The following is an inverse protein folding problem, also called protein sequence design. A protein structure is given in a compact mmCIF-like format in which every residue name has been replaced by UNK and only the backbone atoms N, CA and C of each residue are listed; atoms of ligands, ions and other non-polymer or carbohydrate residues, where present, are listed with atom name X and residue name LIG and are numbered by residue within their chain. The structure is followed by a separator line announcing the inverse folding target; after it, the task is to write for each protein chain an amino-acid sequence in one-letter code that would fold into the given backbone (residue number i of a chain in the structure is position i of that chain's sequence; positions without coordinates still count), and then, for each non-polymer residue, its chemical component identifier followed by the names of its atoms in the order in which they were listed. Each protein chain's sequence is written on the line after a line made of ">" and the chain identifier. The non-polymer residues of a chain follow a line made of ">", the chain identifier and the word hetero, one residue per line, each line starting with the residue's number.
data_IF_237332907167
#
_entry.id   IF_237332907167
#
_cell.length_a   1.000
_cell.length_b   1.000
_cell.length_c   1.000
_cell.angle_alpha   90.00
_cell.angle_beta   90.00
_cell.angle_gamma   90.00
#
_symmetry.space_group_name_H-M   'P 1'
#
loop_
_entity.id
_entity.type
_entity.pdbx_description
1 polymer ?
#
# COMPACT_ATOMS: atom_id res chain seq x y z
N UNK A 1 -12.55 20.61 18.79
CA UNK A 1 -11.71 19.57 18.52
C UNK A 1 -12.19 18.09 18.93
N UNK A 2 -11.56 18.08 20.37
CA UNK A 2 -12.04 17.19 21.39
C UNK A 2 -13.78 16.31 21.20
N UNK A 3 -14.71 16.97 20.68
CA UNK A 3 -15.86 16.75 20.48
C UNK A 3 -16.40 15.87 19.31
N UNK A 4 -15.49 16.24 18.38
CA UNK A 4 -15.35 16.00 16.83
C UNK A 4 -14.76 14.33 16.56
N UNK A 5 -13.80 14.55 17.51
CA UNK A 5 -12.75 13.01 17.95
C UNK A 5 -13.66 11.78 18.09
N UNK A 6 -14.26 12.35 19.76
CA UNK A 6 -15.28 12.17 20.35
C UNK A 6 -16.17 10.92 19.39
N UNK A 7 -17.03 12.32 19.09
CA UNK A 7 -18.37 12.14 18.05
C UNK A 7 -17.89 10.79 17.15
N UNK A 8 -16.56 10.72 16.31
CA UNK A 8 -15.85 9.49 15.28
C UNK A 8 -16.14 8.20 16.03
N UNK A 9 -15.14 8.57 17.10
CA UNK A 9 -14.72 7.18 18.12
C UNK A 9 -16.47 6.33 18.22
N UNK A 10 -17.42 7.33 18.90
CA UNK A 10 -18.96 6.79 19.34
C UNK A 10 -19.42 6.37 18.47
N UNK A 11 -19.09 6.81 16.53
CA UNK A 11 -20.29 6.09 15.58
C UNK A 11 -19.19 5.44 15.23
N UNK A 12 -18.08 4.90 15.84
CA UNK A 12 -17.49 3.55 14.81
C UNK A 12 -17.47 2.39 15.92
N UNK A 13 -17.76 2.76 17.27
CA UNK A 13 -18.15 2.36 18.29
C UNK A 13 -19.70 1.43 18.11
N UNK A 14 -19.72 2.24 17.51
CA UNK A 14 -21.28 1.27 17.33
C UNK A 14 -21.43 0.67 15.98
N UNK A 15 -20.17 0.26 15.58
CA UNK A 15 -20.57 -0.12 14.71
C UNK A 15 -20.53 0.23 13.17
N UNK A 16 -20.54 1.52 12.90
CA UNK A 16 -21.16 2.42 11.90
C UNK A 16 -20.00 2.66 10.83
N UNK A 17 -20.11 1.65 9.35
CA UNK A 17 -18.84 1.92 8.79
C UNK A 17 -18.35 3.37 8.83
N UNK A 18 -17.25 2.95 8.28
CA UNK A 18 -15.94 4.62 8.83
C UNK A 18 -16.25 5.51 8.01
N UNK A 19 -16.94 5.65 6.78
CA UNK A 19 -17.00 6.77 5.93
C UNK A 19 -18.53 7.48 6.63
N UNK A 20 -19.00 6.19 6.64
CA UNK A 20 -20.31 7.29 7.36
C UNK A 20 -20.07 7.65 8.87
N UNK A 21 -19.51 7.08 9.74
CA UNK A 21 -18.75 7.62 10.98
C UNK A 21 -18.05 9.16 10.68
N UNK A 22 -17.65 9.15 9.73
CA UNK A 22 -16.69 10.33 9.77
C UNK A 22 -17.53 11.37 9.41
N UNK A 23 -18.45 10.91 7.65
CA UNK A 23 -20.18 12.15 7.82
C UNK A 23 -21.03 12.15 9.27
N UNK A 24 -21.16 11.74 9.62
CA UNK A 24 -22.19 11.69 10.83
C UNK A 24 -21.60 12.66 12.09
N UNK A 25 -20.31 11.86 12.44
CA UNK A 25 -19.64 13.52 13.13
C UNK A 25 -19.47 14.48 12.55
N UNK A 26 -19.23 14.82 11.15
CA UNK A 26 -18.83 16.05 10.99
C UNK A 26 -20.57 16.70 10.54
N UNK A 27 -21.16 16.11 10.40
CA UNK A 27 -22.93 16.45 10.73
C UNK A 27 -23.19 17.10 11.96
N UNK A 28 -23.26 15.92 12.84
CA UNK A 28 -23.55 16.17 13.70
C UNK A 28 -22.69 17.42 14.69
N UNK A 29 -21.47 17.46 14.54
CA UNK A 29 -21.06 18.37 14.94
C UNK A 29 -21.14 19.69 14.58
N UNK A 30 -21.37 20.02 12.59
CA UNK A 30 -21.59 21.23 12.51
C UNK A 30 -23.45 21.29 12.96
N UNK A 31 -24.26 20.59 12.95
CA UNK A 31 -25.54 21.20 13.66
C UNK A 31 -25.40 21.78 14.79
N UNK A 32 -24.50 21.30 15.80
CA UNK A 32 -24.46 21.72 17.53
C UNK A 32 -23.65 23.23 17.09
N UNK A 33 -22.56 23.15 16.63
CA UNK A 33 -21.70 24.54 16.47
C UNK A 33 -21.92 25.57 16.11
N UNK A 34 -22.03 25.48 14.56
CA UNK A 34 -22.23 26.16 13.15
C UNK A 34 -23.68 25.37 12.08
N UNK A 35 -24.34 25.79 12.58
CA UNK A 35 -25.48 25.59 11.95
C UNK A 35 -25.78 25.85 10.22
N UNK A 36 -25.51 27.29 10.80
CA UNK A 36 -25.53 27.64 9.22
C UNK A 36 -24.55 27.38 7.83
N UNK A 37 -23.46 26.61 8.53
CA UNK A 37 -22.71 25.91 7.23
C UNK A 37 -23.16 24.64 7.01
N UNK A 38 -24.50 23.98 7.27
CA UNK A 38 -25.07 22.82 6.56
C UNK A 38 -25.29 22.32 5.23
N UNK A 39 -25.69 23.49 4.17
CA UNK A 39 -25.88 23.81 3.37
C UNK A 39 -24.41 23.89 1.97
N UNK A 40 -23.63 23.90 3.03
CA UNK A 40 -22.11 23.59 2.32
C UNK A 40 -21.58 22.32 2.37
N UNK A 41 -22.22 21.31 3.02
CA UNK A 41 -22.13 19.90 3.09
C UNK A 41 -21.90 19.26 1.75
N UNK A 42 -22.80 19.48 1.00
CA UNK A 42 -23.24 18.59 -0.18
C UNK A 42 -21.87 18.79 -1.12
N UNK A 43 -21.87 20.70 -1.32
CA UNK A 43 -20.68 20.88 -1.88
C UNK A 43 -19.28 20.50 -1.63
N UNK A 44 -19.09 20.48 -0.46
CA UNK A 44 -17.87 19.59 0.06
C UNK A 44 -17.41 18.47 -0.11
N UNK A 45 -18.24 17.48 -0.45
CA UNK A 45 -18.70 16.18 -0.24
C UNK A 45 -18.32 16.39 -1.72
N UNK A 46 -19.24 16.66 -2.87
CA UNK A 46 -18.50 17.13 -4.29
C UNK A 46 -17.42 17.21 -4.82
N UNK A 47 -16.63 17.97 -4.00
CA UNK A 47 -15.35 18.77 -4.52
C UNK A 47 -14.58 17.96 -3.67
N UNK A 48 -14.81 17.32 -2.75
CA UNK A 48 -14.26 16.05 -2.98
C UNK A 48 -13.60 15.01 -3.04
N UNK A 49 -14.95 14.46 -4.31
CA UNK A 49 -15.23 13.04 -5.11
C UNK A 49 -14.64 13.87 -6.58
N UNK A 50 -14.59 15.27 -6.57
CA UNK A 50 -13.88 15.96 -8.03
C UNK A 50 -12.89 16.17 -8.42
N UNK A 51 -11.83 15.14 -8.84
CA UNK A 51 -10.62 15.36 -9.08
C UNK A 51 -10.30 14.63 -9.83
N UNK A 52 -9.06 14.80 -10.69
CA UNK A 52 -8.80 14.41 -11.86
C UNK A 52 -7.83 13.09 -11.12
N UNK A 53 -7.27 13.06 -10.15
CA UNK A 53 -6.58 12.20 -9.04
C UNK A 53 -7.27 10.74 -8.81
N UNK A 54 -8.76 11.37 -8.70
CA UNK A 54 -10.07 10.00 -8.20
C UNK A 54 -10.20 9.30 -9.02
N UNK A 55 -10.06 10.11 -10.55
CA UNK A 55 -10.08 9.06 -11.74
C UNK A 55 -8.84 7.72 -11.58
N UNK A 56 -7.64 8.53 -11.42
CA UNK A 56 -5.84 7.81 -11.59
C UNK A 56 -6.70 6.20 -10.67
N UNK A 57 -7.72 5.92 -9.69
CA UNK A 57 -7.57 5.09 -8.33
C UNK A 57 -8.62 3.92 -9.17
N UNK A 58 -9.19 4.05 -9.14
CA UNK A 58 -10.55 2.82 -9.75
C UNK A 58 -10.14 3.00 -10.66
N UNK A 59 -9.14 3.24 -11.71
CA UNK A 59 -8.66 2.89 -13.29
C UNK A 59 -7.14 1.72 -12.88
N UNK A 60 -6.46 2.20 -11.80
CA UNK A 60 -5.40 1.18 -11.45
C UNK A 60 -6.25 0.21 -11.09
N UNK A 61 -6.77 0.17 -10.12
CA UNK A 61 -7.39 -1.05 -9.66
C UNK A 61 -8.16 -1.62 -10.80
N UNK A 62 -8.47 -1.62 -11.59
CA UNK A 62 -9.30 -2.10 -12.66
C UNK A 62 -8.08 -2.85 -13.25
N UNK A 63 -7.10 -2.43 -14.15
CA UNK A 63 -5.99 -2.42 -14.20
C UNK A 63 -5.61 -3.79 -13.45
N UNK A 64 -5.50 -4.06 -12.50
CA UNK A 64 -4.92 -4.50 -11.02
C UNK A 64 -6.19 -6.07 -11.47
N UNK A 65 -6.80 -5.86 -11.25
CA UNK A 65 -7.58 -6.95 -11.37
C UNK A 65 -7.75 -7.86 -12.90
N UNK A 66 -7.53 -6.84 -13.85
CA UNK A 66 -7.68 -7.46 -15.41
C UNK A 66 -6.44 -8.09 -15.32
N UNK A 67 -5.19 -7.59 -14.77
CA UNK A 67 -3.93 -8.49 -14.76
C UNK A 67 -3.81 -9.77 -13.78
N UNK A 68 -4.32 -10.01 -12.65
CA UNK A 68 -4.77 -11.22 -12.03
C UNK A 68 -5.92 -11.77 -12.98
N UNK A 69 -6.80 -11.62 -13.27
CA UNK A 69 -7.98 -12.43 -13.71
C UNK A 69 -7.36 -12.85 -15.58
N UNK A 70 -6.44 -11.80 -15.92
CA UNK A 70 -6.12 -12.43 -17.34
C UNK A 70 -4.97 -12.94 -17.23
N UNK A 71 -4.06 -13.86 -15.94
CA UNK A 71 -2.99 -14.51 -16.13
C UNK A 71 -2.47 -13.72 -15.76
N UNK A 72 -1.49 -13.09 -15.66
CA UNK A 72 -0.27 -11.97 -15.64
C UNK A 72 0.36 -12.33 -14.25
N UNK A 73 -0.37 -12.93 -13.14
CA UNK A 73 -0.05 -13.00 -12.03
C UNK A 73 0.47 -14.46 -11.75
N UNK A 74 -0.35 -15.69 -12.63
CA UNK A 74 0.76 -16.63 -13.02
C UNK A 74 2.25 -16.88 -13.33
N UNK A 75 1.82 -15.57 -14.73
CA UNK A 75 3.40 -15.58 -15.35
C UNK A 75 4.72 -15.20 -14.50
N UNK A 76 4.59 -14.09 -13.28
CA UNK A 76 5.12 -13.69 -12.47
C UNK A 76 5.73 -14.61 -11.96
N UNK A 77 4.97 -15.33 -11.04
CA UNK A 77 5.16 -16.46 -10.04
C UNK A 77 5.96 -17.44 -11.05
N UNK A 78 5.85 -17.96 -12.04
CA UNK A 78 6.11 -19.02 -13.47
C UNK A 78 7.99 -18.43 -13.64
N UNK A 79 7.84 -17.12 -13.94
CA UNK A 79 9.17 -16.52 -13.73
C UNK A 79 10.12 -16.48 -12.57
N UNK A 80 9.54 -16.00 -11.43
CA UNK A 80 10.33 -15.83 -10.38
C UNK A 80 10.43 -17.46 -9.78
N UNK A 81 9.50 -18.65 -10.08
CA UNK A 81 10.06 -19.87 -9.85
C UNK A 81 11.38 -20.74 -10.71
N UNK A 82 11.38 -20.10 -12.11
CA UNK A 82 12.29 -20.50 -13.06
C UNK A 82 14.09 -20.06 -12.28
N UNK A 83 13.72 -18.56 -11.77
CA UNK A 83 14.79 -18.22 -11.98
C UNK A 83 15.36 -18.65 -9.96
N UNK A 84 14.60 -18.47 -9.21
CA UNK A 84 15.00 -18.17 -7.93
C UNK A 84 14.43 -19.56 -6.76
N UNK A 85 14.04 -20.58 -7.61
CA UNK A 85 14.04 -22.25 -6.38
C UNK A 85 15.24 -22.34 -6.71
N UNK A 86 16.62 -22.56 -7.40
CA UNK A 86 17.06 -22.77 -7.28
C UNK A 86 18.31 -22.68 -6.12
N UNK A 87 18.10 -21.35 -5.84
CA UNK A 87 18.60 -20.89 -4.60
C UNK A 87 18.02 -21.30 -3.42
N UNK A 88 18.82 -21.25 -2.41
CA UNK A 88 18.36 -21.39 -0.92
C UNK A 88 16.70 -20.69 -0.20
N UNK A 89 16.30 -20.76 0.03
CA UNK A 89 14.69 -20.67 0.45
C UNK A 89 14.15 -20.26 -0.74
N UNK A 90 14.01 -21.07 -1.89
CA UNK A 90 13.74 -20.71 -2.83
C UNK A 90 12.59 -20.42 -3.22
N UNK A 91 11.39 -20.98 -2.50
CA UNK A 91 10.01 -20.96 -2.40
C UNK A 91 9.68 -19.53 -1.34
N UNK A 92 10.84 -19.42 -0.85
CA UNK A 92 10.50 -18.31 0.25
C UNK A 92 10.78 -16.80 -0.68
N UNK A 93 11.75 -17.15 -1.11
CA UNK A 93 12.59 -15.68 -1.96
C UNK A 93 11.64 -15.32 -3.33
N UNK A 94 11.12 -16.74 -4.13
CA UNK A 94 10.08 -16.72 -4.95
C UNK A 94 8.78 -15.51 -4.39
N UNK A 95 8.85 -16.23 -3.38
CA UNK A 95 7.73 -15.07 -2.84
C UNK A 95 7.46 -13.71 -2.10
N UNK A 96 8.96 -13.08 -2.16
CA UNK A 96 9.34 -12.38 -1.92
C UNK A 96 9.37 -11.39 -3.24
N UNK A 97 10.16 -12.12 -4.09
CA UNK A 97 10.25 -11.26 -5.32
C UNK A 97 8.92 -11.18 -6.44
N UNK A 98 7.86 -12.44 -6.14
CA UNK A 98 6.67 -11.87 -6.44
C UNK A 98 5.97 -10.92 -6.54
N UNK A 99 6.05 -10.73 -4.41
CA UNK A 99 5.22 -9.07 -3.98
C UNK A 99 6.18 -8.19 -4.67
N UNK A 100 7.41 -8.02 -4.99
CA UNK A 100 7.86 -6.65 -5.05
C UNK A 100 7.26 -6.44 -6.57
N UNK A 101 7.62 -7.49 -7.82
CA UNK A 101 6.91 -6.84 -8.82
C UNK A 101 5.24 -7.39 -9.08
N UNK A 102 4.52 -7.99 -7.95
CA UNK A 102 3.21 -7.82 -8.34
C UNK A 102 2.72 -6.76 -7.60
N UNK A 103 3.47 -6.35 -6.67
CA UNK A 103 3.14 -4.84 -5.73
C UNK A 103 2.99 -3.36 -6.44
N UNK A 104 4.03 -3.60 -7.88
CA UNK A 104 3.88 -2.69 -8.39
C UNK A 104 2.71 -2.76 -9.66
N UNK A 105 1.78 -3.45 -9.44
CA UNK A 105 0.72 -4.14 -10.23
C UNK A 105 -0.57 -3.58 -9.73
N UNK A 106 -1.09 -4.88 -8.68
CA UNK A 106 -2.30 -4.64 -7.71
C UNK A 106 -2.06 -3.18 -6.78
N UNK A 107 -0.93 -2.20 -6.43
CA UNK A 107 -1.35 -1.62 -5.37
C UNK A 107 -1.84 -1.99 -4.13
N UNK A 108 -2.11 -2.78 -3.48
CA UNK A 108 -2.69 -3.52 -2.62
C UNK A 108 -1.92 -4.48 -1.52
N UNK A 109 -1.71 -4.45 -0.40
CA UNK A 109 -1.07 -5.82 0.34
C UNK A 109 -2.22 -6.44 0.70
N UNK A 110 -3.38 -6.45 0.76
CA UNK A 110 -4.82 -7.61 1.03
C UNK A 110 -5.03 -8.19 -0.59
N UNK A 111 -4.61 -7.61 -1.35
CA UNK A 111 -4.71 -8.19 -3.02
C UNK A 111 -3.72 -9.06 -3.01
N UNK A 112 -2.18 -8.32 -2.84
CA UNK A 112 -1.55 -9.52 -2.96
C UNK A 112 -1.06 -10.70 -1.70
N UNK A 113 -1.23 -10.61 -0.64
CA UNK A 113 -1.22 -11.68 0.25
C UNK A 113 -2.54 -12.59 0.06
N UNK A 114 -3.68 -12.10 -0.52
CA UNK A 114 -4.98 -12.75 -1.34
C UNK A 114 -4.23 -13.98 -2.78
N UNK A 115 -3.72 -13.02 -3.55
CA UNK A 115 -3.42 -13.39 -4.34
C UNK A 115 -1.93 -14.63 -4.75
N UNK A 116 -0.93 -14.34 -3.85
CA UNK A 116 -0.01 -14.67 -4.21
C UNK A 116 0.31 -15.98 -3.23
N UNK A 117 -0.64 -16.00 -1.43
CA UNK A 117 -0.73 -16.60 -0.83
C UNK A 117 -1.32 -17.75 -1.24
N UNK A 118 -2.49 -17.45 -2.23
CA UNK A 118 -3.48 -19.00 -2.52
C UNK A 118 -2.70 -19.68 -3.05
N UNK A 119 -1.62 -19.49 -4.09
CA UNK A 119 -1.11 -20.05 -4.85
C UNK A 119 0.37 -20.35 -3.81
N UNK A 120 1.28 -19.52 -3.41
CA UNK A 120 2.59 -20.21 -2.85
C UNK A 120 2.45 -20.68 -1.52
N UNK A 121 1.80 -20.06 -0.62
CA UNK A 121 1.54 -20.90 0.63
C UNK A 121 1.16 -22.22 0.42
N UNK A 122 0.43 -22.58 -0.08
CA UNK A 122 0.43 -24.53 -0.13
C UNK A 122 1.46 -24.83 -0.94
N UNK A 123 2.15 -24.33 -1.68
CA UNK A 123 3.13 -24.74 -2.52
C UNK A 123 4.79 -24.76 -1.52
N UNK A 124 4.80 -23.87 -0.71
CA UNK A 124 6.31 -23.92 0.34
C UNK A 124 5.80 -24.96 1.57
N UNK A 125 4.53 -25.26 1.67
CA UNK A 125 4.56 -26.29 2.58
C UNK A 125 4.84 -27.49 2.40
N UNK A 126 4.15 -27.50 0.73
CA UNK A 126 4.66 -28.96 -0.02
C UNK A 126 5.53 -29.22 -0.12
N UNK A 127 6.99 -28.16 -0.31
CA UNK A 127 8.10 -28.21 -0.10
C UNK A 127 8.46 -28.36 1.27
N UNK A 128 8.28 -28.56 2.32
CA UNK A 128 8.60 -28.47 3.31
C UNK A 128 8.69 -27.31 4.32
N UNK A 129 8.26 -26.29 4.00
CA UNK A 129 7.98 -25.31 4.86
C UNK A 129 7.08 -25.51 6.04
N UNK A 130 7.31 -24.87 7.41
CA UNK A 130 6.50 -24.30 8.18
C UNK A 130 5.35 -24.03 7.81
N UNK A 131 3.73 -24.07 8.02
CA UNK A 131 2.83 -23.28 7.90
C UNK A 131 2.59 -21.98 8.48
N UNK A 132 3.59 -21.81 9.39
CA UNK A 132 3.31 -20.42 9.84
C UNK A 132 4.74 -19.17 9.31
N UNK A 133 5.58 -19.95 8.72
CA UNK A 133 6.59 -19.76 7.71
C UNK A 133 5.88 -19.16 6.91
N UNK A 134 5.56 -20.17 5.97
CA UNK A 134 5.00 -19.66 4.61
C UNK A 134 3.91 -18.46 4.76
N UNK A 135 2.81 -18.55 5.73
CA UNK A 135 2.09 -17.25 5.93
C UNK A 135 2.43 -16.44 6.16
N UNK A 136 3.80 -16.22 6.75
CA UNK A 136 4.55 -14.95 7.78
C UNK A 136 5.09 -14.31 6.69
N UNK A 137 6.26 -14.92 5.67
CA UNK A 137 6.43 -14.46 4.47
C UNK A 137 6.00 -13.93 3.64
N UNK A 138 4.88 -14.73 3.32
CA UNK A 138 3.45 -13.95 2.52
C UNK A 138 3.00 -12.98 3.02
N UNK A 139 2.67 -13.13 4.25
CA UNK A 139 2.23 -11.57 4.71
C UNK A 139 3.22 -10.08 4.76
N UNK A 140 4.05 -10.68 5.02
CA UNK A 140 5.19 -9.73 5.38
C UNK A 140 5.89 -9.53 3.94
N UNK A 141 6.26 -9.79 3.02
CA UNK A 141 6.15 -9.10 1.81
C UNK A 141 5.08 -8.65 1.17
N UNK A 142 3.85 -9.16 1.18
CA UNK A 142 2.23 -8.66 0.96
C UNK A 142 2.29 -6.77 0.89
N UNK A 143 3.51 -6.26 2.42
CA UNK A 143 3.28 -5.15 2.93
C UNK A 143 4.28 -3.77 1.23
N UNK A 144 4.63 -4.20 0.36
CA UNK A 144 5.59 -4.11 -0.43
C UNK A 144 4.37 -3.21 -1.19
N UNK A 145 3.22 -4.41 -1.74
CA UNK A 145 2.02 -3.89 -2.41
C UNK A 145 1.77 -2.43 -2.31
N UNK A 146 1.94 -1.91 -1.16
CA UNK A 146 1.36 -0.25 -1.40
C UNK A 146 2.71 0.77 -1.62
N UNK A 147 3.94 -0.10 -1.31
CA UNK A 147 5.05 0.56 -1.25
C UNK A 147 5.63 1.07 -2.52
N UNK A 148 5.85 -0.02 -3.51
CA UNK A 148 6.62 -0.20 -4.30
C UNK A 148 4.91 0.30 -5.43
N UNK A 149 5.98 1.47 -6.53
CA UNK A 149 4.74 2.11 -7.55
C UNK A 149 4.31 0.30 -8.55
N UNK A 150 3.29 1.49 -8.82
CA UNK A 150 2.16 2.32 -8.61
C UNK A 150 1.11 2.00 -7.52
N UNK A 151 1.17 2.71 -6.56
CA UNK A 151 0.54 2.50 -5.51
C UNK A 151 -0.85 3.06 -5.10
N UNK A 152 -1.62 2.61 -4.91
CA UNK A 152 -3.17 3.34 -4.79
C UNK A 152 -2.71 4.00 -3.26
N UNK A 153 -2.71 3.73 -1.98
CA UNK A 153 -2.26 5.02 -1.06
C UNK A 153 -1.34 6.04 -1.70
N UNK A 154 -0.40 6.28 -2.29
CA UNK A 154 0.26 7.28 -2.96
C UNK A 154 -0.34 8.24 -3.35
N UNK A 155 -1.19 7.68 -4.42
CA UNK A 155 -2.25 8.78 -5.25
C UNK A 155 -3.39 8.94 -4.15
N UNK A 156 -3.65 8.97 -3.19
CA UNK A 156 -4.76 9.79 -2.04
C UNK A 156 -3.87 10.46 -1.27
N UNK A 157 -2.58 9.81 -0.86
CA UNK A 157 -1.73 10.92 -0.17
C UNK A 157 -1.40 12.07 -1.05
N UNK A 158 -0.82 11.57 -1.94
CA UNK A 158 -0.95 13.37 -3.20
C UNK A 158 -2.07 13.84 -2.89
N UNK A 159 -3.26 13.39 -3.24
CA UNK A 159 -4.34 14.06 -3.54
C UNK A 159 -4.60 15.16 -2.31
N UNK A 160 -4.09 15.16 -0.79
CA UNK A 160 -4.12 15.77 0.23
C UNK A 160 -2.85 16.27 0.43
N UNK A 161 -2.10 15.94 0.47
CA UNK A 161 -0.50 16.55 0.60
C UNK A 161 -0.04 17.66 -0.33
N UNK A 162 -0.85 17.90 -1.89
CA UNK A 162 -0.82 18.50 -2.92
C UNK A 162 1.02 17.91 -3.61
N UNK A 163 1.39 16.78 -2.98
CA UNK A 163 2.48 16.68 -3.85
C UNK A 163 2.37 15.78 -4.69
N UNK A 164 3.86 15.30 -5.84
CA UNK A 164 3.13 14.89 -6.84
C UNK A 164 3.24 13.79 -6.80
N UNK A 165 2.33 12.69 -7.53
CA UNK A 165 2.26 11.54 -7.17
C UNK A 165 3.48 10.93 -8.63
N UNK A 166 3.94 11.10 -9.46
CA UNK A 166 5.11 10.76 -10.00
C UNK A 166 6.40 11.17 -9.11
N UNK A 167 6.57 12.30 -7.79
CA UNK A 167 7.53 11.86 -6.88
C UNK A 167 7.67 11.35 -6.00
N UNK A 168 6.36 10.84 -5.75
CA UNK A 168 5.69 9.98 -4.46
C UNK A 168 6.30 8.32 -4.93
N UNK A 169 5.79 8.72 -6.07
CA UNK A 169 5.82 6.63 -6.26
C UNK A 169 8.09 6.33 -6.77
N UNK A 170 8.36 7.80 -7.00
CA UNK A 170 9.98 7.85 -7.21
C UNK A 170 10.19 7.18 -5.84
N UNK A 171 10.30 8.24 -4.82
CA UNK A 171 10.34 8.27 -3.24
C UNK A 171 10.21 6.83 -2.50
N UNK A 172 8.87 6.01 -3.01
CA UNK A 172 8.65 4.73 -2.43
C UNK A 172 9.13 3.64 -3.18
N UNK A 173 9.97 3.82 -4.35
CA UNK A 173 10.36 2.42 -4.68
C UNK A 173 11.77 2.36 -3.97
N UNK A 174 12.73 3.00 -3.81
CA UNK A 174 13.56 3.10 -2.88
C UNK A 174 13.17 2.33 -1.37
N UNK A 175 12.58 2.75 -0.56
CA UNK A 175 11.79 1.58 0.89
C UNK A 175 11.46 0.37 0.50
N UNK A 176 10.89 0.40 -0.91
CA UNK A 176 10.00 -0.52 -1.25
C UNK A 176 11.05 -2.13 -1.51
N UNK A 177 12.29 -1.40 -2.38
CA UNK A 177 13.33 -2.29 -2.82
C UNK A 177 14.28 -2.66 -1.37
N UNK A 178 14.07 -2.19 -0.82
CA UNK A 178 15.35 -1.92 0.61
C UNK A 178 14.50 -3.05 1.73
N UNK A 179 12.84 -2.97 1.93
CA UNK A 179 12.31 -3.95 2.42
C UNK A 179 12.40 -4.86 1.67
N UNK A 180 12.49 -5.65 0.43
CA UNK A 180 12.25 -6.98 -0.79
C UNK A 180 14.39 -7.43 -0.48
N UNK A 181 14.85 -6.58 -0.47
CA UNK A 181 16.11 -7.23 -0.25
C UNK A 181 16.73 -7.41 0.90
N UNK A 182 15.84 -6.89 2.11
CA UNK A 182 16.41 -7.53 3.66
C UNK A 182 15.73 -8.29 3.85
N UNK A 183 14.35 -8.51 3.64
CA UNK A 183 13.25 -9.85 3.59
C UNK A 183 14.52 -11.15 2.67
N UNK A 184 14.82 -10.68 1.69
CA UNK A 184 15.53 -11.87 0.83
C UNK A 184 17.01 -12.36 1.72
N UNK A 185 17.37 -11.32 2.08
CA UNK A 185 18.94 -11.67 3.05
C UNK A 185 18.22 -12.82 4.53
N UNK A 186 17.63 -12.24 4.95
CA UNK A 186 16.22 -12.90 5.88
C UNK A 186 16.11 -14.15 5.86
N UNK A 187 15.30 -14.76 4.38
CA UNK A 187 14.76 -15.31 4.31
C UNK A 187 16.08 -16.73 3.92
N UNK A 188 16.81 -16.05 2.63
CA UNK A 188 18.10 -16.96 2.54
C UNK A 188 18.89 -17.68 4.09
N UNK A 189 19.09 -16.41 5.21
CA UNK A 189 19.73 -16.73 6.05
C UNK A 189 18.91 -17.63 7.00
N UNK A 190 17.82 -17.74 6.99
CA UNK A 190 16.64 -18.66 7.94
C UNK A 190 16.86 -19.94 7.19
N UNK A 191 16.78 -20.10 5.89
CA UNK A 191 16.05 -21.34 5.37
C UNK A 191 17.77 -21.94 5.26
N UNK A 192 19.24 -21.49 5.49
CA UNK A 192 20.35 -21.93 5.28
C UNK A 192 20.59 -22.54 7.28
N UNK A 193 19.60 -22.34 7.81
CA UNK A 193 19.98 -22.86 9.31
C UNK A 193 18.74 -23.24 9.75
N UNK A 194 17.80 -23.51 9.26
CA UNK A 194 16.70 -24.38 9.45
C UNK A 194 16.25 -25.25 8.57
N UNK A 195 17.61 -25.63 7.18
CA UNK A 195 17.22 -26.50 6.16
C UNK A 195 15.86 -26.77 5.31
N UNK A 196 15.21 -25.11 4.94
CA UNK A 196 14.52 -25.07 4.26
C UNK A 196 14.89 -25.41 2.75
N UNK A 197 15.24 -26.13 2.27
CA UNK A 197 15.76 -26.54 0.88
C UNK A 197 14.51 -27.36 0.07
N UNK A 198 14.27 -26.66 -0.83
CA UNK A 198 13.98 -27.69 -2.49
C UNK A 198 14.78 -28.52 -2.77
N UNK A 199 14.58 -29.84 -3.17
CA UNK A 199 15.57 -30.62 -3.97
C UNK A 199 15.90 -29.97 -4.59
N UNK A 200 17.31 -30.54 -4.76
CA UNK A 200 18.17 -29.87 -5.45
C UNK A 200 17.78 -29.73 -7.09
N UNK A 201 17.06 -28.44 -7.50
CA UNK A 201 16.49 -28.21 -8.59
C UNK A 201 17.65 -27.47 -9.29
N UNK A 202 18.02 -28.01 -10.28
CA UNK A 202 19.15 -27.72 -11.65
C UNK A 202 18.41 -26.10 -12.00
N UNK A 203 19.34 -25.18 -11.84
CA UNK A 203 19.07 -24.06 -12.88
C UNK A 203 19.05 -24.38 -14.28
N UNK A 204 18.01 -24.08 -14.79
CA UNK A 204 17.65 -24.41 -16.69
C UNK A 204 17.52 -23.09 -17.24
N UNK A 205 18.43 -22.69 -17.57
CA UNK A 205 18.91 -21.28 -18.39
C UNK A 205 17.79 -20.88 -19.45
N UNK A 206 17.37 -22.10 -19.92
CA UNK A 206 16.49 -22.16 -21.82
C UNK A 206 14.86 -21.95 -20.71
N UNK A 207 14.78 -23.09 -19.87
CA UNK A 207 13.50 -22.29 -18.99
C UNK A 207 12.87 -21.51 -18.77
N UNK A 208 14.65 -20.70 -17.85
CA UNK A 208 14.42 -19.85 -17.48
C UNK A 208 13.69 -18.28 -18.78
N UNK A 209 14.56 -18.27 -19.66
CA UNK A 209 14.32 -17.32 -20.84
C UNK A 209 12.70 -17.75 -21.36
N UNK A 210 12.63 -18.86 -21.57
CA UNK A 210 11.30 -18.89 -21.93
C UNK A 210 10.47 -18.46 -21.32
N UNK A 211 10.36 -18.57 -20.09
CA UNK A 211 9.57 -18.11 -18.93
C UNK A 211 9.69 -16.52 -18.80
N UNK A 212 10.96 -16.07 -18.82
CA UNK A 212 10.92 -14.39 -19.30
C UNK A 212 10.27 -13.97 -20.19
N UNK A 213 10.49 -14.76 -21.85
CA UNK A 213 9.82 -14.11 -22.74
C UNK A 213 8.41 -13.91 -22.47
N UNK A 214 7.17 -14.64 -21.94
CA UNK A 214 5.98 -15.34 -21.71
C UNK A 214 5.85 -14.35 -20.67
N UNK A 215 6.42 -13.52 -19.31
CA UNK A 215 6.69 -12.85 -18.78
C UNK A 215 6.49 -11.40 -19.06
N UNK A 216 7.48 -11.02 -20.65
CA UNK A 216 7.51 -9.99 -20.67
C UNK A 216 6.76 -9.09 -20.40
N UNK A 217 5.62 -9.35 -21.41
CA UNK A 217 4.37 -8.31 -21.02
C UNK A 217 3.32 -7.93 -19.77
N UNK A 218 3.89 -8.97 -18.72
CA UNK A 218 3.55 -8.46 -17.30
C UNK A 218 4.53 -7.35 -17.07
N UNK A 219 5.65 -7.29 -17.17
CA UNK A 219 6.31 -6.89 -16.77
C UNK A 219 6.18 -5.34 -17.36
N UNK A 220 6.69 -5.48 -18.62
CA UNK A 220 6.20 -3.85 -19.22
C UNK A 220 4.92 -2.93 -18.96
N UNK A 221 4.26 -3.72 -18.23
CA UNK A 221 3.34 -2.40 -17.67
C UNK A 221 3.31 -1.77 -16.34
N UNK A 222 3.98 -2.49 -15.26
CA UNK A 222 4.09 -1.65 -14.05
C UNK A 222 5.53 -0.24 -14.69
N UNK A 223 6.40 -1.17 -15.43
CA UNK A 223 7.68 -0.04 -15.61
C UNK A 223 7.23 0.93 -16.71
N UNK A 224 6.25 0.95 -17.31
CA UNK A 224 5.44 1.56 -18.32
C UNK A 224 5.19 2.99 -17.48
N UNK A 225 4.33 2.39 -16.48
CA UNK A 225 3.61 3.05 -15.33
C UNK A 225 4.32 4.26 -14.98
N UNK A 226 5.38 3.52 -13.78
CA UNK A 226 6.52 4.10 -13.59
C UNK A 226 7.35 5.11 -14.38
N UNK A 227 7.84 4.89 -15.96
CA UNK A 227 8.62 5.82 -16.60
C UNK A 227 7.52 6.93 -17.15
N UNK A 228 6.37 6.26 -17.53
CA UNK A 228 5.64 7.71 -17.94
C UNK A 228 5.03 9.07 -16.81
N UNK A 229 4.63 8.29 -15.43
CA UNK A 229 4.36 8.86 -14.77
C UNK A 229 5.58 9.67 -13.75
N UNK A 230 6.96 9.33 -13.49
CA UNK A 230 7.58 9.72 -12.99
C UNK A 230 8.27 10.72 -14.00
N UNK A 231 8.25 10.64 -15.36
CA UNK A 231 9.19 11.74 -16.27
C UNK A 231 8.14 12.83 -16.74
N UNK A 232 7.07 12.18 -16.38
CA UNK A 232 5.84 13.52 -16.85
C UNK A 232 5.74 13.40 -18.26
N UNK A 233 5.43 12.08 -18.65
CA UNK A 233 5.07 12.09 -19.82
C UNK A 233 3.74 12.09 -20.11
N UNK A 234 3.07 11.33 -19.32
CA UNK A 234 1.55 11.29 -18.91
C UNK A 234 1.14 11.40 -17.30
N UNK A 235 -0.53 11.89 -17.30
CA UNK A 235 -0.60 11.77 -15.72
C UNK A 235 -0.58 10.87 -15.45
N UNK A 236 -1.50 10.48 -14.18
CA UNK A 236 -1.76 9.29 -13.34
C UNK A 236 -2.60 8.31 -14.33
N UNK A 237 -3.60 9.32 -14.36
CA UNK A 237 -4.89 8.95 -15.20
C UNK A 237 -4.83 8.31 -16.55
N UNK A 238 -4.25 8.78 -17.46
CA UNK A 238 -3.76 8.92 -18.17
C UNK A 238 -2.96 7.26 -18.51
N UNK A 239 -2.01 7.19 -17.46
CA UNK A 239 -1.75 5.66 -17.39
C UNK A 239 -2.39 4.87 -17.04
N UNK A 240 -2.94 5.19 -15.64
CA UNK A 240 -4.20 4.15 -15.48
C UNK A 240 -4.81 4.19 -16.57
N UNK A 241 -5.72 4.36 -17.59
CA UNK A 241 -6.14 4.55 -18.67
C UNK A 241 -5.26 3.06 -19.88
N UNK A 242 -4.31 3.20 -20.19
CA UNK A 242 -3.50 2.98 -20.67
C UNK A 242 -3.25 1.28 -19.97
N UNK A 243 -3.07 1.62 -18.84
CA UNK A 243 -2.93 0.22 -17.83
C UNK A 243 -4.22 -0.69 -17.83
N UNK A 244 -5.37 -0.04 -18.03
CA UNK A 244 -6.77 -1.10 -18.29
C UNK A 244 -7.36 -1.58 -19.78
N UNK A 245 -6.54 -0.78 -20.57
CA UNK A 245 -6.46 -1.25 -22.04
C UNK A 245 -5.36 -2.07 -22.65
N UNK A 246 -3.97 -2.28 -21.98
CA UNK A 246 -3.12 -2.74 -22.01
C UNK A 246 -3.61 -4.32 -21.23
N UNK A 247 -4.10 -4.19 -20.26
CA UNK A 247 -4.15 -5.22 -19.42
C UNK A 247 -5.52 -5.94 -20.20
N UNK A 248 -6.73 -5.55 -20.41
CA UNK A 248 -7.52 -6.15 -21.70
C UNK A 248 -6.66 -6.60 -23.05
N UNK A 249 -6.20 -5.85 -23.24
CA UNK A 249 -5.37 -6.23 -24.85
C UNK A 249 -4.10 -7.14 -24.64
N UNK A 250 -3.19 -7.72 -23.79
CA UNK A 250 -2.49 -8.53 -23.05
C UNK A 250 -3.52 -9.91 -22.52
N UNK A 251 -4.52 -9.89 -21.81
CA UNK A 251 -5.47 -11.04 -21.40
C UNK A 251 -6.19 -11.59 -22.43
N UNK A 252 -6.70 -10.65 -23.52
CA UNK A 252 -7.26 -11.72 -24.46
C UNK A 252 -6.77 -11.71 -25.55
N UNK A 253 -5.91 -11.26 -25.85
CA UNK A 253 -4.48 -11.85 -27.52
C UNK A 253 -4.38 -12.41 -27.14
N UNK A 254 -3.39 -11.76 -25.84
CA UNK A 254 -1.57 -12.58 -25.76
C UNK A 254 -1.39 -13.85 -24.92
N UNK A 255 -2.61 -13.56 -23.60
CA UNK A 255 -2.53 -14.77 -23.29
C UNK A 255 -4.11 -15.40 -22.84
N UNK A 256 -4.86 -15.15 -23.74
CA UNK A 256 -6.00 -15.67 -23.82
C UNK A 256 -6.86 -16.84 -22.75
N UNK A 257 -6.60 -16.16 -21.50
CA UNK A 257 -6.99 -16.61 -20.27
C UNK A 257 -8.29 -15.62 -19.79
N UNK A 258 -8.40 -14.21 -20.32
CA UNK A 258 -9.22 -13.32 -20.21
C UNK A 258 -10.50 -13.31 -20.48
N UNK A 259 -12.07 -13.41 -19.96
CA UNK A 259 -13.25 -13.96 -20.99
C UNK A 259 -13.96 -12.49 -20.36
N UNK A 260 -14.96 -12.00 -21.11
CA UNK A 260 -15.61 -10.94 -20.59
C UNK A 260 -16.39 -11.35 -18.83
N UNK A 261 -16.67 -12.20 -18.53
CA UNK A 261 -17.29 -12.80 -17.47
C UNK A 261 -15.92 -11.90 -16.19
N UNK A 262 -14.72 -13.35 -16.60
CA UNK A 262 -13.82 -11.99 -16.28
C UNK A 262 -13.49 -10.17 -15.87
N UNK A 263 -13.84 -10.03 -17.23
CA UNK A 263 -13.82 -8.29 -16.98
C UNK A 263 -15.38 -7.95 -15.79
N UNK A 264 -16.39 -8.90 -16.31
CA UNK A 264 -17.19 -8.37 -15.54
C UNK A 264 -17.07 -8.16 -13.78
N UNK A 265 -16.58 -9.48 -13.60
CA UNK A 265 -16.07 -9.46 -11.89
C UNK A 265 -15.15 -8.78 -11.50
N UNK A 266 -14.44 -8.55 -12.47
CA UNK A 266 -12.97 -7.12 -12.22
C UNK A 266 -13.72 -6.14 -11.77
N UNK A 267 -14.76 -5.75 -12.70
CA UNK A 267 -15.19 -4.57 -12.72
C UNK A 267 -16.17 -4.25 -11.58
N UNK A 268 -16.47 -5.25 -11.26
CA UNK A 268 -18.03 -5.59 -10.05
C UNK A 268 -16.73 -4.94 -8.97
N UNK A 269 -15.62 -5.69 -8.86
CA UNK A 269 -14.87 -5.91 -7.36
C UNK A 269 -14.36 -4.40 -7.50
N UNK A 270 -13.86 -3.88 -8.42
CA UNK A 270 -13.03 -2.61 -8.35
C UNK A 270 -14.48 -1.62 -8.16
N UNK A 271 -15.50 -1.52 -8.63
CA UNK A 271 -16.12 -0.55 -8.24
C UNK A 271 -16.73 -0.55 -6.67
N UNK A 272 -16.98 -1.83 -5.94
CA UNK A 272 -17.12 -2.10 -4.47
C UNK A 272 -16.08 -1.47 -3.83
N UNK A 273 -15.00 -1.64 -4.01
CA UNK A 273 -13.56 -1.06 -3.46
C UNK A 273 -13.72 0.58 -3.65
N UNK A 274 -13.74 0.65 -4.54
CA UNK A 274 -13.29 2.10 -5.12
C UNK A 274 -14.56 3.17 -4.58
N UNK A 275 -15.57 3.01 -4.49
CA UNK A 275 -16.81 3.60 -4.14
C UNK A 275 -16.47 3.57 -2.65
N UNK A 276 -16.43 2.73 -1.75
CA UNK A 276 -15.86 2.56 -0.73
C UNK A 276 -14.92 3.97 -0.29
N UNK A 277 -13.88 3.87 -1.10
CA UNK A 277 -12.66 4.96 -0.93
C UNK A 277 -13.07 6.16 -1.46
N UNK A 278 -13.64 6.38 -2.36
CA UNK A 278 -14.42 7.85 -2.79
C UNK A 278 -15.46 8.36 -2.18
N UNK A 279 -16.25 7.42 -1.55
CA UNK A 279 -17.48 7.93 0.17
C UNK A 279 -16.58 8.20 0.98
N UNK A 280 -15.46 7.48 1.36
CA UNK A 280 -14.43 8.11 2.85
C UNK A 280 -13.54 9.13 2.18
N UNK A 281 -13.32 9.94 1.01
CA UNK A 281 -12.50 10.63 0.66
C UNK A 281 -13.49 12.45 0.75
N UNK A 282 -14.86 11.91 0.06
CA UNK A 282 -16.06 12.73 0.67
C UNK A 282 -15.85 13.50 1.77
N UNK A 283 -16.37 12.22 2.85
CA UNK A 283 -16.60 12.72 3.96
C UNK A 283 -15.52 13.48 4.33
N UNK A 284 -14.09 13.18 4.02
CA UNK A 284 -12.96 13.77 4.82
C UNK A 284 -12.47 14.63 4.67
N UNK A 285 -12.80 14.94 3.16
CA UNK A 285 -12.99 16.52 3.06
C UNK A 285 -13.52 17.50 4.09
N UNK A 286 -14.87 17.05 4.32
CA UNK A 286 -15.49 17.72 5.18
C UNK A 286 -15.17 17.30 6.53
N UNK A 287 -14.04 16.86 7.05
CA UNK A 287 -13.08 16.68 8.12
C UNK A 287 -12.70 17.26 8.25
N UNK A 288 -11.97 17.47 7.48
CA UNK A 288 -10.61 18.25 6.96
C UNK A 288 -11.10 19.43 7.12
N UNK A 289 -12.25 20.25 6.81
CA UNK A 289 -12.04 21.34 6.66
C UNK A 289 -12.90 21.98 8.06
N UNK A 290 -13.58 21.24 8.68
CA UNK A 290 -14.02 21.40 10.55
C UNK A 290 -12.80 21.66 11.23
N UNK A 291 -11.99 20.52 11.20
CA UNK A 291 -10.34 20.45 11.35
C UNK A 291 -9.49 22.17 11.30
N UNK A 292 -9.72 22.36 9.68
CA UNK A 292 -9.41 24.04 9.71
C UNK A 292 -9.97 24.84 10.19
N UNK A 293 -10.99 24.81 9.83
CA UNK A 293 -11.99 26.00 11.10
C UNK A 293 -11.49 26.17 12.42
N UNK A 294 -11.70 24.85 12.98
CA UNK A 294 -10.94 24.72 14.36
C UNK A 294 -9.34 25.18 14.77
N UNK A 295 -8.56 25.24 13.74
CA UNK A 295 -7.21 25.22 13.71
C UNK A 295 -6.73 24.34 14.39
N UNK A 296 -7.37 23.19 14.19
CA UNK A 296 -6.75 21.82 14.66
C UNK A 296 -4.77 21.71 14.50
N UNK A 297 -4.58 21.48 13.29
CA UNK A 297 -3.37 21.49 12.91
C UNK A 297 -2.46 22.53 13.93
N UNK A 298 -2.39 23.37 13.40
CA UNK A 298 -1.56 24.71 14.52
C UNK A 298 -1.79 24.55 15.58
N UNK A 299 -3.19 23.83 16.44
CA UNK A 299 -3.00 23.68 18.18
C UNK A 299 -1.90 22.27 18.00
N UNK A 300 -2.07 21.26 17.79
CA UNK A 300 -1.15 20.13 17.60
C UNK A 300 0.20 20.67 17.08
N UNK A 301 0.33 21.48 16.16
CA UNK A 301 2.00 21.77 15.20
C UNK A 301 2.38 22.77 17.02
N UNK A 302 1.91 23.67 17.46
CA UNK A 302 2.52 24.52 18.58
C UNK A 302 2.94 23.33 19.95
N UNK A 303 2.08 22.47 19.96
CA UNK A 303 2.02 21.44 21.03
C UNK A 303 3.35 20.51 21.05
N UNK A 304 3.48 20.22 19.88
CA UNK A 304 4.32 19.46 19.34
C UNK A 304 5.98 20.71 19.35
N UNK A 305 5.87 21.84 18.80
CA UNK A 305 6.95 22.20 19.52
C UNK A 305 7.25 23.49 20.48
N UNK A 306 5.92 22.45 21.46
CA UNK A 306 6.56 23.34 22.87
C UNK A 306 7.06 22.31 23.53
N UNK A 307 7.13 20.86 22.99
CA UNK A 307 8.47 19.76 23.54
C UNK A 307 9.46 20.08 23.59
N UNK A 308 10.00 21.33 22.59
CA UNK A 308 11.10 21.39 22.59
C UNK A 308 12.05 19.96 22.15
N UNK A 309 11.08 19.14 21.10
CA UNK A 309 11.81 17.61 20.96
C UNK A 309 12.60 17.47 19.36
N UNK A 310 13.67 17.03 19.50
CA UNK A 310 14.72 16.84 18.22
C UNK A 310 13.71 16.28 17.38
N UNK A 311 13.83 16.31 16.10
CA UNK A 311 12.93 16.28 14.85
C UNK A 311 13.05 14.62 14.35
N UNK A 312 14.57 14.04 15.01
CA UNK A 312 14.25 12.32 14.78
C UNK A 312 13.37 12.05 16.13
N UNK A 313 13.33 12.30 16.94
CA UNK A 313 12.60 11.87 18.43
C UNK A 313 10.66 11.93 17.72
N UNK A 314 10.57 13.51 16.92
CA UNK A 314 8.92 12.90 16.61
C UNK A 314 8.66 12.30 15.44
N UNK A 315 9.95 12.00 14.29
CA UNK A 315 9.59 11.05 13.46
C UNK A 315 9.23 10.08 14.16
N UNK A 316 10.01 9.38 15.38
CA UNK A 316 9.92 7.87 15.53
C UNK A 316 8.61 8.09 16.43
N UNK A 317 7.75 9.26 17.52
CA UNK A 317 6.63 9.13 17.97
C UNK A 317 5.53 8.78 16.90
N UNK A 318 5.72 9.53 15.21
CA UNK A 318 4.69 9.43 14.76
C UNK A 318 5.21 8.31 13.81
N UNK A 319 6.19 7.48 13.89
CA UNK A 319 6.01 5.96 13.34
C UNK A 319 5.24 5.40 14.23
N UNK A 320 5.23 5.06 15.52
CA UNK A 320 4.66 4.55 16.71
C UNK A 320 3.38 4.51 16.14
N UNK A 321 2.53 6.04 15.97
CA UNK A 321 1.41 6.08 16.08
C UNK A 321 0.70 5.53 14.65
N UNK A 322 1.72 5.93 13.71
CA UNK A 322 1.14 5.45 12.24
C UNK A 322 0.95 3.76 12.37
N UNK A 323 1.93 3.37 12.67
CA UNK A 323 2.06 1.38 12.96
C UNK A 323 0.91 1.29 13.66
N UNK A 324 0.26 1.92 15.42
CA UNK A 324 -0.72 1.51 15.77
C UNK A 324 -1.89 1.99 15.09
N UNK A 325 -2.42 2.92 14.26
CA UNK A 325 -3.44 3.52 13.76
C UNK A 325 -3.63 2.47 12.76
N UNK A 326 -2.35 1.87 11.71
CA UNK A 326 -2.68 1.36 10.53
C UNK A 326 -2.68 -0.47 11.02
N UNK A 327 -2.85 -1.22 12.23
CA UNK A 327 -3.29 -2.36 13.27
C UNK A 327 -4.76 -2.34 12.76
N UNK A 328 -5.37 -1.28 12.89
CA UNK A 328 -6.93 -1.19 13.59
C UNK A 328 -7.23 -0.56 11.78
N UNK A 329 -6.92 0.20 11.68
CA UNK A 329 -7.53 0.86 9.75
C UNK A 329 -6.85 0.70 8.85
N UNK A 330 -7.48 0.69 7.61
CA UNK A 330 -6.73 0.23 6.35
C UNK A 330 -6.33 1.65 6.28
N UNK A 331 -4.93 1.76 4.91
CA UNK A 331 -4.27 2.53 4.54
C UNK A 331 -5.13 3.83 4.48
N UNK A 332 -5.41 4.18 3.25
CA UNK A 332 -6.43 4.87 2.72
C UNK A 332 -6.94 5.80 3.52
N UNK A 333 -7.96 5.15 4.02
CA UNK A 333 -8.96 6.16 5.22
C UNK A 333 -7.87 6.84 6.65
N UNK A 334 -6.74 5.98 7.29
CA UNK A 334 -6.16 6.26 8.01
C UNK A 334 -5.45 7.41 6.94
N UNK A 335 -4.24 7.34 6.24
CA UNK A 335 -4.00 8.69 5.44
C UNK A 335 -4.57 10.04 5.15
N UNK A 336 -5.85 9.72 4.75
CA UNK A 336 -6.75 10.89 4.45
C UNK A 336 -7.02 11.59 6.46
N UNK A 337 -7.35 10.83 7.17
CA UNK A 337 -7.45 11.40 7.95
C UNK A 337 -6.43 11.77 9.08
N UNK A 338 -5.29 11.54 9.12
CA UNK A 338 -3.75 11.53 9.64
C UNK A 338 -3.21 12.58 9.08
N UNK A 339 -3.26 12.39 7.06
CA UNK A 339 -2.44 13.33 6.76
C UNK A 339 -2.31 14.98 7.25
N UNK A 340 -4.04 15.29 7.05
CA UNK A 340 -4.11 17.05 7.39
C UNK A 340 -3.73 17.34 9.05
N UNK A 341 -3.28 16.12 9.66
CA UNK A 341 -2.97 16.65 11.03
C UNK A 341 -1.48 16.63 11.19
N UNK A 342 -0.98 15.58 10.70
CA UNK A 342 0.74 15.30 10.78
C UNK A 342 0.92 16.17 10.28
N UNK A 343 0.99 15.66 8.81
CA UNK A 343 2.04 16.67 7.43
C UNK A 343 2.31 18.16 7.99
N UNK A 344 1.64 19.36 8.52
CA UNK A 344 1.66 20.86 8.65
C UNK A 344 2.76 19.85 10.27
N UNK A 345 2.56 19.23 11.33
CA UNK A 345 3.74 19.45 11.84
C UNK A 345 4.98 19.04 11.82
N UNK A 346 4.92 17.78 10.17
CA UNK A 346 6.28 17.29 10.10
C UNK A 346 7.14 18.52 9.57
N UNK A 347 6.42 19.24 8.34
CA UNK A 347 6.99 20.06 7.62
C UNK A 347 7.63 21.21 8.47
N UNK A 348 7.07 21.56 9.53
CA UNK A 348 7.65 22.38 10.51
C UNK A 348 9.04 21.91 11.33
N UNK A 349 9.17 20.49 11.41
CA UNK A 349 10.43 20.07 11.68
C UNK A 349 11.20 19.99 10.42
N UNK A 350 11.45 20.49 9.52
CA UNK A 350 12.00 20.28 8.26
C UNK A 350 11.75 18.92 7.60
N UNK A 351 10.94 17.97 7.45
CA UNK A 351 10.96 17.12 7.01
C UNK A 351 9.87 17.50 5.80
N UNK A 352 10.12 16.96 4.54
CA UNK A 352 9.58 17.07 3.33
C UNK A 352 8.32 16.29 3.00
N UNK A 353 7.45 16.85 2.19
CA UNK A 353 5.33 16.03 1.99
C UNK A 353 6.43 14.74 1.31
N UNK A 354 7.03 14.64 0.56
CA UNK A 354 8.05 13.25 0.10
C UNK A 354 8.21 12.22 0.99
N UNK A 355 9.15 13.15 2.11
CA UNK A 355 9.74 11.71 3.35
C UNK A 355 8.57 11.14 4.04
N UNK A 356 7.61 12.29 4.32
CA UNK A 356 6.32 12.05 5.48
C UNK A 356 5.40 10.68 4.50
N UNK A 357 5.32 10.83 3.73
CA UNK A 357 4.49 10.18 2.50
C UNK A 357 5.18 9.41 2.50
N UNK A 358 6.10 8.56 2.13
CA UNK A 358 6.94 7.41 2.39
C UNK A 358 6.71 6.98 3.64
N UNK A 359 7.26 7.52 4.88
CA UNK A 359 7.35 6.96 5.94
C UNK A 359 5.61 6.62 6.62
N UNK A 360 4.79 7.64 6.26
CA UNK A 360 3.07 7.05 6.50
C UNK A 360 2.96 5.87 5.77
N UNK A 361 3.01 6.30 4.71
CA UNK A 361 2.21 4.61 3.52
C UNK A 361 3.03 3.82 4.30
N UNK A 362 4.54 3.69 4.53
CA UNK A 362 5.70 2.12 5.43
C UNK A 362 4.60 1.47 6.14
N UNK A 363 4.72 2.97 7.24
CA UNK A 363 4.41 2.77 8.38
C UNK A 363 2.63 1.90 8.77
N UNK A 364 2.20 2.63 7.58
CA UNK A 364 0.41 1.71 8.04
C UNK A 364 0.46 0.27 7.28
N UNK A 365 1.67 0.52 6.21
CA UNK A 365 1.64 -0.69 5.55
C UNK A 365 1.85 -2.30 6.22
N UNK A 366 2.96 -1.44 7.57
CA UNK A 366 3.44 -2.51 8.16
C UNK A 366 2.54 -2.62 9.29
N UNK A 367 1.27 -1.68 9.43
CA UNK A 367 0.61 -1.83 10.48
C UNK A 367 -0.64 -3.05 10.01
N UNK A 368 -0.66 -2.85 9.14
CA UNK A 368 -1.84 -4.34 8.32
C UNK A 368 -1.41 -5.75 8.35
N UNK A 369 -0.06 -6.28 8.83
CA UNK A 369 0.69 -7.38 9.08
C UNK A 369 0.99 -7.59 10.84
N UNK A 370 0.13 -6.29 11.44
CA UNK A 370 0.45 -6.56 12.63
C UNK A 370 -0.55 -6.91 13.56
N UNK A 371 -0.57 -7.40 14.55
CA UNK A 371 -1.88 -7.35 15.57
C UNK A 371 -2.59 -5.95 16.37
N UNK A 372 -3.74 -5.98 16.43
CA UNK A 372 -4.57 -6.80 16.93
C UNK A 372 -5.50 -7.51 15.48
N UNK A 373 -5.97 -6.32 14.63
CA UNK A 373 -6.08 -6.44 13.65
C UNK A 373 -5.96 -7.45 12.36
N UNK A 374 -4.78 -6.38 12.15
CA UNK A 374 -4.06 -6.91 10.85
C UNK A 374 -4.87 -7.60 9.56
N UNK A 375 -5.53 -6.77 8.33
CA UNK A 375 -5.90 -6.72 7.34
C UNK A 375 -5.14 -7.99 6.37
N UNK A 376 -4.46 -7.85 6.48
CA UNK A 376 -3.64 -8.86 5.80
C UNK A 376 -3.23 -10.57 6.29
N UNK A 377 -3.07 -10.46 7.99
CA UNK A 377 -2.96 -11.45 8.73
C UNK A 377 -4.73 -12.27 8.00
N UNK A 378 -5.55 -11.69 8.66
CA UNK A 378 -7.07 -11.96 8.40
C UNK A 378 -7.24 -12.68 6.74
N UNK A 379 -6.76 -11.83 5.97
CA UNK A 379 -6.41 -12.55 4.54
C UNK A 379 -5.62 -13.86 4.25
N UNK A 380 -4.81 -14.06 4.94
CA UNK A 380 -4.04 -15.50 5.21
C UNK A 380 -4.75 -16.12 5.68
N UNK A 381 -5.55 -15.77 7.29
CA UNK A 381 -6.15 -16.83 7.63
C UNK A 381 -7.57 -17.63 6.84
N UNK A 382 -7.96 -16.42 5.78
CA UNK A 382 -9.01 -17.39 5.22
C UNK A 382 -8.20 -18.37 4.45
N UNK A 383 -7.01 -17.83 3.57
CA UNK A 383 -6.06 -19.23 2.74
C UNK A 383 -5.81 -20.73 4.00
N UNK A 384 -5.32 -20.51 4.45
CA UNK A 384 -4.85 -21.38 5.56
C UNK A 384 -5.55 -21.65 7.12
N UNK A 385 -6.37 -20.91 7.09
CA UNK A 385 -7.37 -21.02 8.44
C UNK A 385 -5.93 -21.32 9.88
N UNK A 386 -5.13 -20.62 10.20
CA UNK A 386 -4.13 -20.21 10.98
C UNK A 386 -4.58 -19.50 11.77
N UNK A 387 -4.25 -19.52 13.27
CA UNK A 387 -4.79 -18.35 14.46
C UNK A 387 -3.86 -16.90 13.61
N UNK A 388 -4.38 -15.50 13.59
CA UNK A 388 -3.68 -14.71 13.52
C UNK A 388 -2.42 -14.60 14.17
N UNK A 389 -2.21 -14.97 15.04
CA UNK A 389 -1.52 -14.98 16.13
C UNK A 389 0.18 -16.02 15.95
N UNK A 390 -0.18 -16.88 15.61
CA UNK A 390 0.29 -17.60 14.78
C UNK A 390 0.88 -17.04 13.42
N UNK A 391 0.12 -16.87 12.54
CA UNK A 391 0.23 -16.33 11.27
C UNK A 391 1.37 -15.20 11.83
N UNK A 392 1.50 -13.90 12.46
CA UNK A 392 2.05 -13.08 13.14
C UNK A 392 3.42 -13.57 13.65
N UNK A 393 3.53 -14.76 14.25
CA UNK A 393 4.90 -14.84 14.76
C UNK A 393 5.93 -15.67 13.69
N UNK A 394 5.25 -15.97 12.57
CA UNK A 394 6.04 -16.61 11.36
C UNK A 394 6.34 -15.11 10.15
N UNK A 395 5.63 -13.62 10.72
CA UNK A 395 5.92 -13.00 9.90
C UNK A 395 6.95 -11.74 10.83
N UNK A 396 6.81 -12.15 12.47
CA UNK A 396 7.11 -11.30 13.08
C UNK A 396 8.82 -11.00 12.79
N UNK A 397 9.96 -11.73 12.25
CA UNK A 397 11.08 -11.89 11.94
C UNK A 397 11.34 -10.58 10.82
N UNK A 398 10.39 -11.01 9.74
CA UNK A 398 10.16 -9.79 8.47
C UNK A 398 9.70 -8.64 8.66
N UNK A 399 8.60 -8.49 9.39
CA UNK A 399 8.22 -7.00 10.21
C UNK A 399 9.40 -6.32 11.13
N UNK A 400 9.90 -6.90 11.53
CA UNK A 400 10.76 -6.55 12.28
C UNK A 400 12.16 -5.94 11.03
N UNK A 401 12.34 -6.22 10.01
CA UNK A 401 13.19 -5.61 8.76
C UNK A 401 12.25 -4.51 8.01
N UNK A 402 10.84 -4.65 7.81
CA UNK A 402 10.25 -3.70 7.49
C UNK A 402 10.43 -2.60 8.64
N UNK A 403 9.97 -2.84 9.79
CA UNK A 403 10.46 -1.93 10.80
C UNK A 403 11.71 -1.18 10.92
N UNK A 404 12.93 -1.67 10.63
CA UNK A 404 14.47 -1.25 10.73
C UNK A 404 14.19 -0.44 9.14
N UNK A 405 14.13 -0.66 8.30
CA UNK A 405 13.47 0.20 6.63
C UNK A 405 12.84 1.54 7.51
N UNK A 406 11.85 0.95 7.79
CA UNK A 406 10.89 2.72 8.32
C UNK A 406 11.58 3.47 9.12
N UNK A 407 12.46 3.25 9.81
CA UNK A 407 13.34 3.84 11.09
C UNK A 407 14.26 4.62 10.03
N UNK A 408 14.96 3.61 9.23
CA UNK A 408 15.95 3.98 8.47
C UNK A 408 15.49 5.52 7.69
N UNK A 409 14.05 5.43 6.92
CA UNK A 409 13.53 6.48 6.03
C UNK A 409 13.38 7.62 6.81
N UNK A 410 12.55 7.68 7.64
CA UNK A 410 12.44 8.25 8.88
C UNK A 410 13.69 9.05 9.61
N UNK A 411 14.70 8.35 9.67
CA UNK A 411 16.09 9.33 10.46
C UNK A 411 16.77 9.83 9.07
N UNK A 412 17.33 9.33 8.15
CA UNK A 412 17.64 9.27 6.81
C UNK A 412 16.69 10.25 5.58
N UNK A 413 16.38 11.36 5.76
CA UNK A 413 15.79 12.08 4.50
C UNK A 413 16.28 11.48 2.80
N UNK A 414 17.69 11.47 2.80
CA UNK A 414 17.83 11.21 1.10
C UNK A 414 17.41 9.94 0.88
N UNK A 415 17.38 8.73 1.82
CA UNK A 415 16.93 7.32 1.32
C UNK A 415 15.37 7.78 0.25
N UNK A 416 14.65 8.36 0.34
CA UNK A 416 12.97 9.07 0.01
C UNK A 416 13.60 10.36 -0.71
N UNK A 417 14.14 11.10 -0.70
CA UNK A 417 13.98 12.64 -1.57
C UNK A 417 15.51 12.14 -2.18
N UNK A 418 16.25 11.40 -2.08
CA UNK A 418 17.99 12.23 -3.22
C UNK A 418 17.13 11.19 -4.90
N UNK A 419 16.51 10.40 -4.68
CA UNK A 419 15.85 9.70 -6.13
C UNK A 419 15.03 11.10 -7.17
N UNK A 420 13.64 11.16 -6.15
CA UNK A 420 13.22 12.36 -6.59
C UNK A 420 14.02 13.72 -6.81
N UNK A 421 14.79 14.06 -6.26
CA UNK A 421 15.88 15.37 -6.92
C UNK A 421 16.52 15.29 -7.84
N UNK A 422 16.85 14.16 -7.67
CA UNK A 422 18.02 13.58 -8.74
C UNK A 422 16.90 13.81 -10.28
N UNK A 423 15.73 13.18 -9.95
CA UNK A 423 14.90 13.16 -11.55
C UNK A 423 14.30 14.88 -11.63
N UNK A 424 14.43 15.74 -10.81
CA UNK A 424 14.60 17.30 -11.09
C UNK A 424 12.82 17.56 -10.23
N UNK A 425 12.58 16.78 -9.42
CA UNK A 425 11.35 17.04 -8.66
C UNK A 425 11.60 18.21 -7.10
N UNK A 426 10.75 18.92 -7.39
CA UNK A 426 10.49 19.93 -6.35
C UNK A 426 10.62 18.40 -4.89
N UNK A 427 11.04 18.50 -3.48
CA UNK A 427 10.85 17.75 -2.20
C UNK A 427 9.87 18.54 -1.19
N UNK A 428 9.89 20.13 -1.52
CA UNK A 428 8.71 20.98 -0.65
C UNK A 428 7.86 22.00 -1.65
#
# INVERSE_FOLDING_TARGET
>A
MLILLVLLIFFAALGIPLAFAIGASCVTYILIYAPTFITMLPQRVWNGAYSELMIAMPLFMLAGELMNTGGITQRIINFCMELLRPVRGGLGEVNIVASMIFGGISGSSVADTSALGSILIPAMEKEGYPPEASAGITVASSTMGMIIPPSTPMIVYSMISGASVGALFVAGAVPGILIGLTQLVLVYIISAKKGWHPEKVKFDGKRAAKSLLSGIPALIMPLFIIICVSFGVCTASESAGVAVLYSMLVGFFVYKELTWKGVWEALKKTLISSSSIMLIIGFTTIFTWVLTMQKVPQTVGAFFMSLNMPAWAIALIFDVLILMIGTFIDVSPAILLLTPILLPVMVQYGFSPLQFGAMMITGLAIGLVTPPVGMCLNACNKINRMPIIEIFKGAAPYVICNVIVLISISLWGPLTTALPQLLGYSIF
#
